data_IF_673147204281
#
_entry.id   IF_673147204281
#
_cell.length_a   1.000
_cell.length_b   1.000
_cell.length_c   1.000
_cell.angle_alpha   90.00
_cell.angle_beta   90.00
_cell.angle_gamma   90.00
#
_symmetry.space_group_name_H-M   'P 1'
#
loop_
_entity.id
_entity.type
_entity.pdbx_description
1 polymer ?
#
# COMPACT_ATOMS: atom_id res chain seq x y z
N UNK A 1 -15.38 -20.41 -2.71
CA UNK A 1 -13.87 -19.91 -3.37
C UNK A 1 -13.64 -18.88 -1.98
N UNK A 2 -12.47 -19.33 -1.67
CA UNK A 2 -11.61 -19.09 -0.52
C UNK A 2 -11.12 -17.70 -1.63
N UNK A 3 -11.37 -16.47 -0.68
CA UNK A 3 -10.87 -15.32 -0.99
C UNK A 3 -9.60 -15.43 -0.63
N UNK A 4 -8.17 -15.24 -1.66
CA UNK A 4 -7.36 -15.59 -0.95
C UNK A 4 -7.04 -13.74 -0.72
N UNK A 5 -6.42 -13.54 0.54
CA UNK A 5 -6.17 -12.15 0.60
C UNK A 5 -5.24 -11.36 0.47
N UNK A 6 -4.75 -10.44 -0.24
CA UNK A 6 -3.91 -9.99 -1.13
C UNK A 6 -2.52 -9.43 0.42
N UNK A 7 -3.08 -9.76 1.78
CA UNK A 7 -2.05 -9.23 2.08
C UNK A 7 -2.00 -10.49 3.09
N UNK A 8 -1.60 -11.50 2.80
CA UNK A 8 -1.93 -12.86 3.50
C UNK A 8 0.06 -12.93 4.34
N UNK A 9 0.85 -12.76 3.41
CA UNK A 9 2.34 -11.89 4.10
C UNK A 9 2.38 -10.94 5.06
N UNK A 10 1.50 -10.18 5.43
CA UNK A 10 1.46 -9.32 6.45
C UNK A 10 0.79 -9.82 8.01
N UNK A 11 1.06 -11.23 8.35
CA UNK A 11 0.42 -11.67 9.56
C UNK A 11 1.19 -11.02 10.82
N UNK A 12 0.14 -10.96 11.81
CA UNK A 12 1.28 -10.24 13.38
C UNK A 12 2.57 -11.23 13.55
N UNK A 13 3.31 -10.03 13.35
CA UNK A 13 5.07 -10.68 13.72
C UNK A 13 6.05 -10.35 12.06
N UNK A 14 5.19 -9.81 11.47
CA UNK A 14 5.91 -9.63 9.94
C UNK A 14 6.49 -8.24 9.94
N UNK A 15 8.09 -8.03 9.70
CA UNK A 15 8.58 -6.64 9.66
C UNK A 15 8.38 -6.16 8.27
N UNK A 16 7.99 -5.29 8.34
CA UNK A 16 7.96 -4.23 7.30
C UNK A 16 9.15 -3.00 7.17
N UNK A 17 10.28 -3.47 6.47
CA UNK A 17 11.32 -2.16 6.37
C UNK A 17 11.24 -1.25 5.68
N UNK A 18 11.24 0.18 6.08
CA UNK A 18 11.17 1.19 5.35
C UNK A 18 12.46 1.59 5.44
N UNK A 19 13.41 2.12 4.04
CA UNK A 19 14.70 2.06 3.57
C UNK A 19 15.10 3.78 4.35
N UNK A 20 15.96 4.04 4.40
CA UNK A 20 16.59 5.27 4.80
C UNK A 20 16.14 6.13 3.88
N UNK A 21 16.05 7.30 4.58
CA UNK A 21 15.92 8.59 3.53
C UNK A 21 16.67 9.50 3.56
N UNK A 22 17.31 10.77 2.74
CA UNK A 22 18.63 12.17 3.54
C UNK A 22 18.10 12.34 4.73
N UNK A 23 16.32 12.22 5.78
CA UNK A 23 15.91 12.58 6.69
C UNK A 23 15.76 11.71 7.81
N UNK A 24 15.83 10.00 7.03
CA UNK A 24 15.45 9.45 8.28
C UNK A 24 16.18 8.10 8.59
N UNK A 25 16.59 7.39 9.31
CA UNK A 25 17.18 6.20 8.98
C UNK A 25 16.39 5.38 8.80
N UNK A 26 16.57 3.70 8.38
CA UNK A 26 16.20 2.84 7.52
C UNK A 26 14.79 2.61 9.64
N UNK A 27 13.94 2.60 9.06
CA UNK A 27 12.57 1.94 9.93
C UNK A 27 12.65 0.70 9.79
N UNK A 28 12.11 0.02 10.97
CA UNK A 28 11.12 -1.23 11.10
C UNK A 28 10.13 -1.49 12.04
N UNK A 29 9.24 -1.64 11.59
CA UNK A 29 7.85 -1.61 11.61
C UNK A 29 7.04 -3.18 11.61
N UNK A 30 6.87 -3.11 13.21
CA UNK A 30 6.49 -4.90 13.15
C UNK A 30 4.73 -5.00 13.21
N UNK A 31 4.23 -5.37 12.25
CA UNK A 31 2.89 -5.77 12.33
C UNK A 31 2.14 -6.32 13.43
N UNK A 32 1.29 -5.85 14.16
CA UNK A 32 0.41 -6.37 15.02
C UNK A 32 -0.21 -7.31 14.94
N UNK A 33 -1.15 -6.52 13.81
CA UNK A 33 -2.71 -6.97 13.49
C UNK A 33 -3.58 -6.32 12.64
N UNK A 34 -4.09 -7.34 11.93
CA UNK A 34 -4.53 -6.66 10.50
C UNK A 34 -6.26 -5.95 10.79
N UNK A 35 -6.61 -4.77 10.62
CA UNK A 35 -8.02 -4.36 11.12
C UNK A 35 -8.58 -4.15 9.92
N UNK A 36 -8.35 -4.28 8.64
CA UNK A 36 -9.11 -4.21 7.72
C UNK A 36 -8.15 -4.20 6.17
N UNK A 37 -9.14 -4.65 5.32
CA UNK A 37 -8.52 -5.20 4.08
C UNK A 37 -9.84 -4.91 3.12
N UNK A 38 -9.57 -3.90 1.96
CA UNK A 38 -10.48 -3.49 0.74
C UNK A 38 -10.14 -3.55 -0.05
N UNK A 39 -10.74 -4.11 -1.22
CA UNK A 39 -10.39 -4.54 -2.91
C UNK A 39 -11.37 -3.53 -3.58
N UNK A 40 -10.19 -2.59 -4.36
CA UNK A 40 -10.97 -1.78 -5.81
C UNK A 40 -10.59 -2.30 -6.78
N UNK A 41 -11.61 -3.33 -7.26
CA UNK A 41 -11.41 -3.99 -9.16
C UNK A 41 -12.29 -2.93 -9.98
N UNK A 42 -10.81 -2.09 -10.72
CA UNK A 42 -11.43 -1.26 -11.55
C UNK A 42 -11.21 -1.85 -13.31
N UNK A 43 -12.70 -1.79 -14.05
CA UNK A 43 -12.73 -2.20 -15.39
C UNK A 43 -11.47 -1.44 -16.27
N UNK A 44 -11.41 -1.84 -17.22
CA UNK A 44 -11.33 -1.05 -18.12
C UNK A 44 -11.41 0.86 -18.64
N UNK A 45 -12.53 0.30 -18.30
CA UNK A 45 -13.26 1.41 -18.85
C UNK A 45 -13.33 2.60 -17.58
N UNK A 46 -12.92 2.32 -15.92
CA UNK A 46 -13.27 3.06 -15.50
C UNK A 46 -11.77 3.42 -15.16
N UNK A 47 -10.47 2.85 -15.62
CA UNK A 47 -9.16 3.13 -15.76
C UNK A 47 -9.15 4.07 -16.53
N UNK A 48 -9.81 4.23 -18.03
CA UNK A 48 -10.26 5.18 -19.20
C UNK A 48 -10.60 6.67 -18.35
N UNK A 49 -11.65 6.01 -17.61
CA UNK A 49 -12.44 7.55 -17.45
C UNK A 49 -11.35 7.98 -16.32
N UNK A 50 -10.29 7.88 -15.30
CA UNK A 50 -9.39 8.57 -14.80
C UNK A 50 -9.58 7.96 -13.41
N UNK A 51 -10.40 6.61 -12.96
CA UNK A 51 -10.68 6.70 -11.87
C UNK A 51 -9.96 6.11 -10.89
N UNK A 52 -8.71 5.34 -11.28
CA UNK A 52 -7.07 5.18 -10.95
C UNK A 52 -6.90 3.76 -11.16
N UNK A 53 -6.23 3.18 -11.26
CA UNK A 53 -5.50 1.48 -11.50
C UNK A 53 -7.00 0.88 -10.27
N UNK A 54 -6.39 -0.57 -10.22
CA UNK A 54 -7.31 -1.32 -9.40
C UNK A 54 -6.20 -1.98 -8.28
N UNK A 55 -6.56 -1.63 -7.13
CA UNK A 55 -5.85 -1.80 -5.89
C UNK A 55 -6.52 -2.41 -4.65
N UNK A 56 -5.91 -3.32 -3.96
CA UNK A 56 -6.35 -3.57 -3.10
C UNK A 56 -5.35 -2.60 -1.46
N UNK A 57 -5.81 -2.14 -0.25
CA UNK A 57 -5.73 -2.01 0.64
C UNK A 57 -6.10 -2.43 1.82
N UNK A 58 -4.87 -2.28 2.85
CA UNK A 58 -5.15 -3.15 3.73
C UNK A 58 -4.48 -2.14 4.75
N UNK A 59 -5.09 -1.98 6.41
CA UNK A 59 -4.49 -1.44 7.27
C UNK A 59 -4.47 -2.26 8.92
N UNK A 60 -2.94 -1.91 9.04
CA UNK A 60 -2.80 -2.97 9.86
C UNK A 60 -1.97 -2.00 11.29
N UNK A 61 -2.36 -2.12 12.77
CA UNK A 61 -1.88 -2.11 13.98
C UNK A 61 -0.25 -2.56 13.70
N UNK A 62 0.66 -1.74 14.04
CA UNK A 62 2.07 -2.15 13.84
C UNK A 62 2.68 -1.20 15.16
N UNK A 63 3.97 -1.49 15.42
CA UNK A 63 4.75 -1.13 16.76
C UNK A 63 6.04 -0.93 16.01
N UNK A 64 7.02 -0.13 16.56
CA UNK A 64 8.33 0.60 16.38
C UNK A 64 9.34 -1.16 17.35
N UNK A 65 9.85 -1.77 17.18
CA UNK A 65 10.74 -2.65 18.26
C UNK A 65 11.85 -1.78 18.86
N UNK A 66 11.99 -0.46 18.48
CA UNK A 66 13.32 0.04 18.98
C UNK A 66 12.45 1.39 19.85
N UNK A 67 11.50 1.63 19.39
CA UNK A 67 10.91 2.91 20.21
C UNK A 67 9.49 2.17 20.49
N UNK A 68 8.61 3.24 21.48
CA UNK A 68 7.48 3.24 22.31
C UNK A 68 6.19 3.07 21.61
N UNK A 69 6.64 4.00 20.23
CA UNK A 69 5.48 4.29 19.34
C UNK A 69 4.89 2.99 18.79
N UNK A 70 3.80 3.08 18.97
CA UNK A 70 2.52 2.50 17.52
C UNK A 70 2.03 2.97 16.72
N UNK A 71 1.73 2.77 16.04
CA UNK A 71 0.79 3.26 14.25
C UNK A 71 0.02 2.43 14.15
N UNK A 72 -0.44 3.00 13.10
CA UNK A 72 -1.93 2.17 12.05
C UNK A 72 -0.88 2.46 10.98
N UNK A 73 -0.33 1.12 10.29
CA UNK A 73 0.52 1.46 8.83
C UNK A 73 -1.00 0.98 7.40
N UNK A 74 -0.97 1.14 6.74
CA UNK A 74 -1.68 1.53 5.14
C UNK A 74 -1.15 1.25 4.85
N UNK A 75 -0.83 -0.17 4.05
CA UNK A 75 -0.38 -0.96 2.72
C UNK A 75 -1.19 -1.40 1.83
N UNK A 76 -1.14 -0.36 0.48
CA UNK A 76 -1.72 -0.14 -0.95
C UNK A 76 -0.31 -1.11 -2.02
N UNK A 77 -1.11 -2.07 -2.79
CA UNK A 77 -0.91 -3.54 -3.45
C UNK A 77 -2.00 -2.89 -4.66
N UNK A 78 -1.30 -3.00 -5.95
CA UNK A 78 -1.95 -2.31 -7.22
C UNK A 78 -1.98 -3.97 -8.12
N UNK A 79 -2.61 -4.17 -8.20
CA UNK A 79 -3.30 -5.10 -8.97
C UNK A 79 -3.87 -5.38 -10.48
N UNK A 80 -3.79 -6.40 -11.61
CA UNK A 80 -4.85 -6.25 -12.98
C UNK A 80 -5.88 -5.72 -12.76
N UNK A 81 -6.33 -4.99 -14.13
CA UNK A 81 -7.36 -4.47 -14.29
C UNK A 81 -8.78 -5.74 -14.16
N UNK A 82 -9.89 -5.83 -13.82
CA UNK A 82 -10.84 -6.92 -14.10
C UNK A 82 -11.11 -7.69 -15.22
N UNK A 83 -10.91 -8.82 -15.63
CA UNK A 83 -11.07 -9.10 -16.91
C UNK A 83 -9.92 -9.22 -17.83
N UNK A 84 -8.62 -8.43 -17.01
CA UNK A 84 -7.34 -9.16 -17.66
C UNK A 84 -6.17 -9.92 -17.34
N UNK A 85 -6.89 -10.78 -16.07
CA UNK A 85 -6.04 -12.05 -15.04
C UNK A 85 -5.58 -12.62 -16.07
N UNK A 86 -6.21 -12.82 -16.78
CA UNK A 86 -5.48 -14.47 -17.81
C UNK A 86 -4.82 -13.49 -19.04
N UNK A 87 -4.71 -12.55 -18.86
CA UNK A 87 -3.32 -11.53 -20.04
C UNK A 87 -2.50 -12.09 -19.55
N UNK A 88 -0.97 -11.71 -20.82
CA UNK A 88 0.55 -12.30 -20.30
C UNK A 88 0.95 -11.59 -18.77
N UNK A 89 1.80 -12.16 -18.48
CA UNK A 89 2.43 -11.48 -17.11
C UNK A 89 3.25 -9.82 -17.33
N UNK A 90 3.58 -9.66 -18.61
CA UNK A 90 3.72 -8.64 -19.40
C UNK A 90 2.79 -7.52 -19.54
N UNK A 91 1.43 -8.08 -19.87
CA UNK A 91 0.47 -6.72 -20.03
C UNK A 91 0.05 -6.60 -19.09
N UNK A 92 -0.38 -7.08 -17.63
CA UNK A 92 -0.55 -7.11 -16.18
C UNK A 92 0.45 -5.95 -16.14
N UNK A 93 1.98 -6.09 -15.85
CA UNK A 93 2.65 -5.61 -15.31
C UNK A 93 2.66 -4.26 -16.01
N UNK A 94 2.96 -4.16 -16.78
CA UNK A 94 2.28 -2.75 -18.35
C UNK A 94 0.63 -2.06 -17.57
N UNK A 95 -0.21 -2.62 -16.65
CA UNK A 95 -0.92 -1.49 -16.43
C UNK A 95 -0.69 -0.82 -15.25
N UNK A 96 0.44 -1.25 -14.46
CA UNK A 96 0.76 -0.92 -12.88
C UNK A 96 1.48 0.58 -13.27
N UNK A 97 0.73 1.26 -12.88
CA UNK A 97 1.43 2.72 -12.17
C UNK A 97 2.26 3.12 -11.40
N UNK A 98 3.54 3.80 -11.46
CA UNK A 98 4.71 4.18 -10.74
C UNK A 98 4.12 5.28 -9.69
N UNK A 99 3.74 4.79 -8.52
CA UNK A 99 3.08 5.85 -7.99
C UNK A 99 1.25 6.84 -7.98
N UNK A 100 0.69 5.69 -7.54
CA UNK A 100 -0.79 5.91 -7.81
C UNK A 100 -0.92 6.87 -6.76
N UNK A 101 -1.60 7.99 -7.28
CA UNK A 101 -2.43 9.31 -6.29
C UNK A 101 -3.62 8.55 -5.45
N UNK A 102 -3.15 8.24 -4.78
CA UNK A 102 -4.15 7.86 -3.47
C UNK A 102 -5.00 9.39 -2.48
N UNK A 103 -5.82 9.24 -2.68
CA UNK A 103 -6.62 10.77 -2.02
C UNK A 103 -6.22 10.75 -0.58
N UNK A 104 -6.58 9.69 -0.22
CA UNK A 104 -6.22 9.50 1.72
C UNK A 104 -4.93 9.89 1.62
N UNK A 105 -4.24 9.31 0.92
CA UNK A 105 -2.88 9.47 1.24
C UNK A 105 -2.43 11.53 1.48
N UNK A 106 -3.12 12.03 0.03
CA UNK A 106 -2.92 13.47 0.22
C UNK A 106 -3.76 14.72 1.03
N UNK A 107 -4.31 13.73 1.66
CA UNK A 107 -5.16 14.19 3.28
C UNK A 107 -4.60 14.32 4.02
N UNK A 108 -3.58 12.89 4.26
CA UNK A 108 -2.95 13.07 5.24
C UNK A 108 -1.71 14.04 5.09
N UNK A 109 -1.02 14.44 4.07
CA UNK A 109 0.01 15.99 3.67
C UNK A 109 -1.05 16.92 4.30
N UNK A 110 -2.13 17.21 3.96
CA UNK A 110 -2.15 18.37 3.94
C UNK A 110 -2.44 19.14 5.19
N UNK A 111 -2.82 18.38 6.35
CA UNK A 111 -2.54 18.92 7.84
C UNK A 111 -1.38 19.21 7.84
N UNK A 112 -0.41 18.09 7.86
CA UNK A 112 0.83 18.30 8.10
C UNK A 112 1.60 19.47 7.67
N UNK A 113 1.35 20.08 7.04
CA UNK A 113 1.82 21.56 6.21
C UNK A 113 1.43 22.61 6.84
N UNK A 114 0.33 22.43 7.53
CA UNK A 114 -0.27 23.15 9.00
C UNK A 114 -0.18 23.13 10.23
N UNK A 115 1.00 21.98 10.45
CA UNK A 115 1.49 21.87 12.09
C UNK A 115 0.68 21.62 12.98
N UNK A 116 -0.54 20.97 12.34
CA UNK A 116 -2.15 20.74 12.96
C UNK A 116 -1.47 19.17 14.53
N UNK A 117 -1.85 20.18 15.40
CA UNK A 117 -1.49 19.07 16.44
C UNK A 117 -2.96 17.97 17.32
N UNK A 118 -3.84 18.41 16.29
CA UNK A 118 -5.03 17.42 16.49
C UNK A 118 -5.49 15.94 15.11
N UNK A 119 -4.54 16.29 14.31
CA UNK A 119 -4.41 15.56 12.92
C UNK A 119 -3.69 14.32 13.28
N UNK A 120 -3.85 12.84 13.15
CA UNK A 120 -2.94 11.69 12.91
C UNK A 120 -2.03 12.58 12.34
N UNK A 121 -0.45 12.07 13.17
CA UNK A 121 0.86 12.46 12.06
C UNK A 121 1.06 11.44 11.24
N UNK A 122 1.26 11.47 9.50
CA UNK A 122 1.79 10.73 9.19
C UNK A 122 2.89 10.70 9.52
N UNK A 123 3.98 9.30 9.87
CA UNK A 123 5.16 9.06 10.00
C UNK A 123 6.30 9.38 9.17
N UNK A 124 5.63 7.91 8.39
CA UNK A 124 6.27 8.29 6.96
C UNK A 124 5.65 7.77 5.61
N UNK A 125 5.80 7.66 4.84
CA UNK A 125 5.26 7.31 3.39
C UNK A 125 6.38 6.89 2.62
N UNK A 126 6.55 5.26 2.46
CA UNK A 126 7.49 4.76 1.46
C UNK A 126 7.01 4.07 0.00
N UNK A 127 7.58 4.14 -1.20
CA UNK A 127 6.92 3.59 -2.26
C UNK A 127 7.84 3.07 -2.86
N UNK A 128 7.56 1.60 -3.42
CA UNK A 128 8.87 0.54 -3.77
C UNK A 128 8.38 -0.43 -4.61
N UNK A 129 8.74 -1.20 -5.91
CA UNK A 129 8.04 -2.05 -6.67
C UNK A 129 7.90 -3.39 -6.41
N UNK A 130 6.52 -4.03 -6.16
CA UNK A 130 6.36 -5.35 -5.97
C UNK A 130 6.81 -6.19 -7.20
N UNK A 131 6.97 -7.10 -6.34
CA UNK A 131 8.20 -8.41 -6.91
C UNK A 131 7.17 -9.00 -7.99
N UNK A 132 7.94 -9.49 -9.13
CA UNK A 132 7.74 -10.45 -10.05
C UNK A 132 7.17 -11.59 -9.86
N UNK A 133 7.32 -12.05 -9.16
CA UNK A 133 7.26 -13.59 -8.74
C UNK A 133 5.74 -14.12 -8.08
N UNK A 134 5.03 -12.97 -7.25
CA UNK A 134 3.28 -13.03 -6.94
C UNK A 134 2.32 -13.02 -7.56
N UNK A 135 1.25 -14.37 -7.85
CA UNK A 135 0.16 -14.01 -8.62
C UNK A 135 -0.63 -12.99 -9.03
N UNK A 136 0.01 -11.91 -7.68
CA UNK A 136 -0.91 -10.62 -7.97
C UNK A 136 -0.22 -9.52 -8.12
N UNK A 137 0.19 -9.64 -9.41
CA UNK A 137 1.09 -9.15 -10.07
C UNK A 137 0.25 -7.19 -10.86
N UNK A 138 1.14 -6.06 -10.70
CA UNK A 138 1.01 -4.65 -10.88
C UNK A 138 1.21 -4.12 -9.41
N UNK A 139 2.51 -3.09 -9.60
CA UNK A 139 2.97 -1.58 -8.96
C UNK A 139 2.28 -1.39 -7.42
N UNK A 140 3.63 -0.89 -7.14
CA UNK A 140 3.98 -0.19 -5.95
C UNK A 140 3.28 -0.14 -4.65
N UNK A 141 3.92 -0.78 -3.85
CA UNK A 141 3.81 -0.98 -2.36
C UNK A 141 4.11 0.57 -1.94
N UNK A 142 2.92 1.34 -1.82
CA UNK A 142 2.86 2.30 -0.57
C UNK A 142 2.09 2.52 0.48
N UNK A 143 3.61 2.37 1.44
CA UNK A 143 3.27 2.30 3.06
C UNK A 143 2.94 4.04 3.56
#
# INVERSE_FOLDING_TARGET
MAVLSCFDSYSPGSVVEIPATSTYPVQQWVIDEKMSEDLQHMTKYDVLEGLGPSFAAAKFYCHRPDLPERGIMRIYLQFPDLGTELTTQQARANQAIPSPRHPKIEAFKTPQKHDSQVAPKLIVIHQGKQNSDSPIHGASLTI
#
